data_IF_174665318726
#
_entry.id   IF_174665318726
#
_cell.length_a   1.000
_cell.length_b   1.000
_cell.length_c   1.000
_cell.angle_alpha   90.00
_cell.angle_beta   90.00
_cell.angle_gamma   90.00
#
_symmetry.space_group_name_H-M   'P 1'
#
loop_
_entity.id
_entity.type
_entity.pdbx_description
1 polymer ?
#
# COMPACT_ATOMS: atom_id res chain seq x y z
N UNK A 1 5.63 9.51 -16.47
CA UNK A 1 6.39 8.78 -14.80
C UNK A 1 6.29 10.45 -13.96
N UNK A 2 5.57 10.39 -12.62
CA UNK A 2 5.32 12.14 -12.32
C UNK A 2 6.94 12.58 -12.10
N UNK A 3 6.98 13.65 -12.81
CA UNK A 3 8.54 14.67 -12.86
C UNK A 3 8.27 15.13 -11.23
N UNK A 4 7.10 15.05 -10.52
CA UNK A 4 7.61 15.68 -9.45
C UNK A 4 8.16 14.46 -7.71
N UNK A 5 8.19 13.41 -8.25
CA UNK A 5 8.73 11.80 -7.67
C UNK A 5 10.12 12.26 -7.70
N UNK A 6 10.53 12.46 -6.59
CA UNK A 6 12.18 12.57 -6.99
C UNK A 6 12.72 11.66 -6.72
N UNK A 7 14.23 11.17 -6.74
CA UNK A 7 14.88 10.06 -5.87
C UNK A 7 15.13 10.48 -4.85
N UNK A 8 14.63 10.13 -4.03
CA UNK A 8 14.93 10.52 -2.53
C UNK A 8 16.38 9.78 -2.07
N UNK A 9 17.57 10.35 -1.51
CA UNK A 9 18.65 9.76 -0.87
C UNK A 9 18.12 9.03 0.26
N UNK A 10 19.29 8.13 0.52
CA UNK A 10 18.73 7.13 1.78
C UNK A 10 18.35 7.97 3.42
N UNK A 11 19.38 9.27 3.51
CA UNK A 11 19.36 9.83 5.00
C UNK A 11 17.72 10.80 4.35
N UNK A 12 17.15 11.51 3.62
CA UNK A 12 15.72 11.73 3.64
C UNK A 12 14.99 10.45 4.20
N UNK A 13 14.98 9.80 3.04
CA UNK A 13 13.79 8.37 3.70
C UNK A 13 14.27 7.63 4.85
N UNK A 14 15.58 8.39 5.72
CA UNK A 14 15.67 7.70 7.39
C UNK A 14 14.67 8.46 8.22
N UNK A 15 14.95 10.27 8.02
CA UNK A 15 13.89 10.67 8.74
C UNK A 15 12.72 11.19 8.51
N UNK A 16 11.96 10.34 7.56
CA UNK A 16 10.66 10.15 7.03
C UNK A 16 10.17 8.60 7.98
N UNK A 17 11.48 7.64 7.58
CA UNK A 17 10.75 6.57 8.38
C UNK A 17 10.54 7.27 10.22
N UNK A 18 11.38 7.48 10.48
CA UNK A 18 11.64 7.86 11.83
C UNK A 18 10.66 8.85 12.15
N UNK A 19 10.29 9.74 11.81
CA UNK A 19 8.84 10.54 11.66
C UNK A 19 7.80 9.41 11.63
N UNK A 20 7.33 8.33 10.62
CA UNK A 20 6.35 8.04 10.26
C UNK A 20 5.91 7.07 12.08
N UNK A 21 7.17 6.39 12.35
CA UNK A 21 7.08 5.50 13.51
C UNK A 21 6.82 6.15 15.11
N UNK A 22 8.06 7.37 15.22
CA UNK A 22 7.62 7.76 16.24
C UNK A 22 6.09 8.55 16.44
N UNK A 23 5.92 9.31 15.50
CA UNK A 23 4.33 9.43 15.95
C UNK A 23 3.11 8.95 15.53
N UNK A 24 3.47 7.92 14.69
CA UNK A 24 2.28 6.77 14.26
C UNK A 24 1.61 6.43 15.96
N UNK A 25 2.04 6.72 17.09
CA UNK A 25 1.26 6.55 18.44
C UNK A 25 0.49 7.21 19.19
N UNK A 26 0.28 8.40 18.84
CA UNK A 26 -0.20 9.96 18.84
C UNK A 26 0.08 11.20 18.12
N UNK A 27 -0.82 10.32 17.06
CA UNK A 27 -1.42 11.34 15.13
C UNK A 27 -2.01 12.39 15.95
N UNK A 28 -2.98 12.03 17.50
CA UNK A 28 -3.95 13.34 17.62
C UNK A 28 -3.20 14.02 18.24
N UNK A 29 -3.64 15.36 17.54
CA UNK A 29 -3.28 16.56 17.73
C UNK A 29 -2.22 16.89 17.37
N UNK A 30 -1.33 15.86 16.53
CA UNK A 30 -0.20 15.99 15.60
C UNK A 30 -0.68 17.72 14.72
N UNK A 31 -1.73 17.30 14.16
CA UNK A 31 -2.29 18.81 13.28
C UNK A 31 -3.23 19.57 13.75
N UNK A 32 -4.30 18.43 13.90
CA UNK A 32 -6.10 19.27 14.91
C UNK A 32 -6.29 18.06 15.94
N UNK A 33 -7.20 19.07 16.87
CA UNK A 33 -7.19 18.38 18.24
C UNK A 33 -8.64 17.26 17.85
N UNK A 34 -9.13 17.58 16.79
CA UNK A 34 -10.62 16.64 16.39
C UNK A 34 -10.33 16.08 15.11
N UNK A 35 -9.29 15.63 14.87
CA UNK A 35 -9.00 14.84 13.17
C UNK A 35 -8.74 13.33 13.95
N UNK A 36 -10.01 12.52 13.43
CA UNK A 36 -9.40 11.15 13.70
C UNK A 36 -8.48 10.78 13.21
N UNK A 37 -7.59 9.87 13.60
CA UNK A 37 -6.45 8.85 12.72
C UNK A 37 -6.63 8.60 11.55
N UNK A 38 -7.67 8.56 10.69
CA UNK A 38 -8.12 7.63 9.53
C UNK A 38 -7.44 8.51 7.99
N UNK A 39 -6.85 10.01 8.61
CA UNK A 39 -6.63 10.89 7.43
C UNK A 39 -5.50 11.64 7.62
N UNK A 40 -4.31 11.37 7.69
CA UNK A 40 -2.87 11.87 8.13
C UNK A 40 -2.21 11.59 6.62
N UNK A 41 -1.09 12.21 6.48
CA UNK A 41 -0.06 12.08 5.50
C UNK A 41 1.26 12.66 5.98
N UNK A 42 2.19 12.18 5.47
CA UNK A 42 3.67 13.12 6.01
C UNK A 42 3.84 13.68 4.42
N UNK A 43 4.49 14.64 4.42
CA UNK A 43 4.84 15.44 2.99
C UNK A 43 6.12 14.82 3.20
N UNK A 44 6.57 14.31 1.53
CA UNK A 44 7.79 13.83 1.17
C UNK A 44 8.96 14.54 0.87
N UNK A 45 8.84 15.88 0.70
CA UNK A 45 10.15 16.86 0.42
C UNK A 45 11.08 16.22 1.16
N UNK A 46 12.33 16.49 0.83
CA UNK A 46 13.56 16.09 1.39
C UNK A 46 13.58 17.22 2.26
N UNK A 47 14.15 16.97 3.47
CA UNK A 47 13.97 17.66 5.20
C UNK A 47 12.99 18.67 5.80
N UNK A 48 11.42 17.78 5.39
CA UNK A 48 10.32 18.31 6.03
C UNK A 48 9.72 17.39 6.45
N UNK A 49 9.42 17.84 7.71
CA UNK A 49 8.97 16.65 8.75
C UNK A 49 7.52 17.11 9.08
N UNK A 50 6.76 17.74 8.03
CA UNK A 50 5.60 17.91 8.32
C UNK A 50 4.42 16.97 8.03
N UNK A 51 3.52 16.62 9.31
CA UNK A 51 2.47 15.91 9.18
C UNK A 51 1.62 16.60 9.26
N UNK A 52 0.19 16.35 8.33
CA UNK A 52 -0.99 17.04 8.22
C UNK A 52 -2.01 15.88 7.91
N UNK A 53 -3.15 16.52 8.94
CA UNK A 53 -4.51 16.03 8.40
C UNK A 53 -4.78 16.02 7.18
N UNK A 54 -6.18 15.48 6.37
CA UNK A 54 -7.21 15.84 5.43
C UNK A 54 -6.16 15.94 4.30
N UNK A 55 -7.48 15.87 3.12
CA UNK A 55 -7.61 15.88 1.86
C UNK A 55 -9.12 15.90 1.35
N UNK A 56 -9.19 16.85 0.13
CA UNK A 56 -10.55 16.67 -0.54
C UNK A 56 -11.05 15.08 -1.33
N UNK A 57 -10.07 14.09 -1.10
CA UNK A 57 -10.37 12.37 -1.14
C UNK A 57 -10.78 12.12 -0.01
N UNK A 58 -10.89 12.46 1.37
CA UNK A 58 -11.39 11.96 2.17
C UNK A 58 -12.29 12.50 2.97
N UNK A 59 -13.25 13.21 2.06
CA UNK A 59 -14.47 13.67 2.35
C UNK A 59 -15.22 14.10 1.53
N UNK A 60 -16.91 13.70 0.88
CA UNK A 60 -17.35 13.72 0.45
C UNK A 60 -17.99 15.02 -0.13
N UNK A 61 -17.62 16.32 0.48
CA UNK A 61 -18.12 17.63 0.21
C UNK A 61 -17.70 18.45 -0.28
N UNK A 62 -16.11 18.37 -0.59
CA UNK A 62 -14.72 19.38 -0.57
C UNK A 62 -14.54 20.40 0.77
N UNK A 63 -15.38 20.61 1.66
CA UNK A 63 -15.37 21.45 2.25
C UNK A 63 -14.47 21.67 3.42
N UNK A 64 -13.28 20.85 3.39
CA UNK A 64 -12.27 20.64 3.99
C UNK A 64 -11.31 20.18 3.00
N UNK A 65 -10.23 21.16 2.81
CA UNK A 65 -8.93 21.12 1.82
C UNK A 65 -7.96 20.11 2.84
N UNK A 66 -7.82 20.14 4.00
CA UNK A 66 -7.05 19.88 4.79
C UNK A 66 -5.73 20.51 4.62
N UNK A 67 -4.65 19.94 5.94
CA UNK A 67 -3.75 20.84 6.24
C UNK A 67 -2.64 20.45 5.32
N UNK A 68 -2.43 19.28 4.82
CA UNK A 68 -1.83 18.65 3.87
C UNK A 68 -1.87 19.38 2.39
N UNK A 69 -3.22 20.14 2.14
CA UNK A 69 -3.00 20.91 0.99
C UNK A 69 -2.76 22.19 0.79
N UNK A 70 -3.27 22.54 2.09
CA UNK A 70 -2.61 24.21 2.78
C UNK A 70 -1.56 24.06 2.38
N UNK A 71 -0.25 23.31 3.18
CA UNK A 71 0.98 22.63 3.38
C UNK A 71 2.04 22.95 1.95
N UNK A 72 0.87 22.21 0.80
CA UNK A 72 1.73 21.98 -0.69
C UNK A 72 1.36 23.38 -1.24
N UNK A 73 -0.14 24.45 -0.90
CA UNK A 73 0.03 25.54 -1.36
C UNK A 73 0.78 26.68 -1.36
N UNK A 74 0.83 26.62 0.08
CA UNK A 74 2.24 27.25 0.81
C UNK A 74 3.52 26.77 0.20
N UNK A 75 3.91 25.90 -0.02
CA UNK A 75 5.70 25.35 0.22
C UNK A 75 6.29 25.06 -1.20
N UNK A 76 4.95 24.57 -1.76
CA UNK A 76 4.69 23.60 -3.55
C UNK A 76 5.52 22.56 -3.10
N UNK A 77 5.38 21.59 -2.02
CA UNK A 77 6.01 20.45 -2.06
C UNK A 77 5.20 19.05 -2.25
N UNK A 78 5.31 18.83 -3.48
CA UNK A 78 4.37 17.79 -4.40
C UNK A 78 3.80 16.80 -3.87
N UNK A 79 4.92 16.13 -3.40
CA UNK A 79 4.43 14.13 -2.94
C UNK A 79 3.79 14.06 -1.16
N UNK A 80 3.16 13.40 -0.88
CA UNK A 80 3.03 13.12 -0.06
C UNK A 80 2.75 11.41 0.26
N UNK A 81 3.00 10.94 1.39
CA UNK A 81 2.78 9.92 1.73
C UNK A 81 1.54 9.54 2.35
N UNK A 82 0.26 9.20 1.99
CA UNK A 82 -0.88 9.01 2.26
C UNK A 82 -1.25 7.64 3.34
N UNK A 83 -1.72 7.85 5.02
CA UNK A 83 -1.86 6.85 5.29
C UNK A 83 -3.41 7.02 6.01
N UNK A 84 -4.15 6.59 5.22
CA UNK A 84 -5.29 6.16 5.56
C UNK A 84 -5.96 5.11 6.19
N UNK A 85 -6.96 4.74 6.38
CA UNK A 85 -7.65 3.23 6.10
C UNK A 85 -8.09 2.34 4.54
N UNK A 86 -8.34 3.10 4.01
CA UNK A 86 -8.64 3.05 2.20
C UNK A 86 -7.31 3.16 1.36
N UNK A 87 -6.51 3.59 1.77
CA UNK A 87 -5.17 4.25 0.42
C UNK A 87 -3.93 4.25 1.84
N UNK A 88 -3.86 2.92 2.40
CA UNK A 88 -2.61 2.78 3.43
C UNK A 88 -0.91 2.82 2.69
N UNK A 89 -0.23 3.61 3.16
CA UNK A 89 1.10 3.50 2.34
C UNK A 89 1.13 4.04 0.82
N UNK A 90 0.25 4.82 0.30
CA UNK A 90 0.20 5.24 -1.03
C UNK A 90 1.25 6.58 -1.43
N UNK A 91 1.89 6.51 -2.14
CA UNK A 91 2.41 8.11 -2.21
C UNK A 91 1.41 8.13 -3.58
N UNK A 92 0.81 10.06 -3.25
CA UNK A 92 0.25 10.93 -3.86
C UNK A 92 0.90 12.01 -4.44
N UNK A 93 0.75 13.06 -5.54
CA UNK A 93 1.21 13.92 -5.91
C UNK A 93 0.37 14.99 -6.25
N UNK A 94 0.19 16.10 -5.36
CA UNK A 94 -0.75 16.88 -5.50
C UNK A 94 -1.05 17.87 -6.50
N UNK A 95 0.81 17.96 -7.16
CA UNK A 95 0.71 18.84 -8.63
C UNK A 95 0.20 18.25 -9.97
N UNK A 96 0.35 17.00 -9.70
CA UNK A 96 -0.08 15.77 -10.97
C UNK A 96 -1.96 15.75 -10.25
N UNK A 97 -2.41 16.00 -9.26
CA UNK A 97 -3.12 15.44 -8.80
C UNK A 97 -3.83 14.06 -9.12
N UNK A 98 -2.65 12.68 -8.85
CA UNK A 98 -2.65 11.67 -9.01
C UNK A 98 -1.81 10.47 -7.88
N UNK A 99 -2.25 9.85 -7.65
CA UNK A 99 -1.02 8.54 -7.30
C UNK A 99 -0.34 8.13 -7.92
N UNK A 100 0.75 7.44 -7.68
CA UNK A 100 2.37 7.50 -7.80
C UNK A 100 2.45 5.81 -7.61
N UNK A 101 2.79 5.09 -8.27
CA UNK A 101 3.43 3.78 -8.79
C UNK A 101 2.05 2.96 -8.99
N UNK A 102 0.61 3.56 -8.78
CA UNK A 102 -0.53 2.73 -9.13
C UNK A 102 -0.38 1.61 -8.80
N UNK A 103 -1.67 1.28 -7.53
CA UNK A 103 -2.00 -0.15 -7.31
C UNK A 103 -3.86 -0.16 -7.04
N UNK A 104 -4.69 -0.19 -7.91
CA UNK A 104 -5.83 -0.03 -7.33
C UNK A 104 -7.12 0.04 -8.36
N UNK A 105 -6.55 0.60 -9.23
CA UNK A 105 -7.55 0.88 -10.79
C UNK A 105 -6.92 0.20 -12.06
N UNK A 106 -7.52 -0.69 -12.72
CA UNK A 106 -6.94 -1.76 -13.55
C UNK A 106 -6.99 -0.46 -14.93
N UNK A 107 -7.60 0.54 -14.87
CA UNK A 107 -7.77 1.09 -16.09
C UNK A 107 -6.48 2.20 -16.61
N UNK A 108 -5.14 2.40 -15.89
CA UNK A 108 -4.26 3.39 -15.25
C UNK A 108 -3.07 2.79 -15.29
N UNK A 109 -2.58 2.62 -16.37
CA UNK A 109 -0.78 1.82 -16.31
C UNK A 109 0.13 2.76 -16.26
N UNK A 110 0.59 3.14 -15.23
CA UNK A 110 2.00 3.74 -15.08
C UNK A 110 3.16 2.99 -15.20
N UNK A 111 4.41 3.81 -15.55
CA UNK A 111 5.47 3.15 -15.82
C UNK A 111 6.10 2.70 -15.12
N UNK A 112 6.74 1.48 -15.77
CA UNK A 112 7.01 0.42 -14.88
C UNK A 112 8.89 0.94 -13.64
N UNK A 113 9.23 2.06 -14.35
CA UNK A 113 10.42 2.84 -13.31
C UNK A 113 9.33 3.21 -12.37
N UNK A 114 8.40 3.41 -12.33
CA UNK A 114 7.66 4.62 -11.63
C UNK A 114 7.03 4.10 -10.11
N UNK A 115 6.47 2.92 -11.05
CA UNK A 115 5.80 1.79 -10.01
C UNK A 115 7.40 0.47 -8.87
N UNK A 116 8.36 0.67 -9.55
CA UNK A 116 10.12 0.32 -9.27
C UNK A 116 9.85 1.38 -8.32
N UNK A 117 10.08 2.57 -8.43
CA UNK A 117 10.52 3.50 -7.11
C UNK A 117 9.61 3.53 -6.10
N UNK A 118 8.53 4.11 -6.23
CA UNK A 118 7.15 3.33 -5.20
C UNK A 118 7.59 2.26 -4.57
N UNK A 119 7.43 1.50 -4.99
CA UNK A 119 8.05 0.24 -3.99
C UNK A 119 9.04 0.07 -3.65
N UNK A 120 10.09 0.45 -3.64
CA UNK A 120 11.49 0.79 -2.74
C UNK A 120 11.25 1.75 -1.89
N UNK A 121 10.53 3.19 -1.68
CA UNK A 121 10.17 3.66 -1.35
C UNK A 121 9.64 3.50 -0.04
N UNK A 122 8.60 2.44 -0.37
CA UNK A 122 7.16 1.78 0.51
C UNK A 122 8.00 0.81 1.36
N UNK A 123 8.72 0.18 0.60
CA UNK A 123 9.58 -1.06 1.34
C UNK A 123 10.55 -0.83 2.46
N UNK A 124 11.26 0.40 2.10
CA UNK A 124 12.19 1.18 3.28
C UNK A 124 11.33 1.48 4.25
N UNK A 125 10.53 2.40 3.91
CA UNK A 125 9.73 2.91 4.71
C UNK A 125 9.14 2.12 5.74
N UNK A 126 8.97 1.04 5.56
CA UNK A 126 8.09 -0.16 6.41
C UNK A 126 8.84 -1.31 6.59
N UNK A 127 10.19 -1.17 6.18
CA UNK A 127 11.38 -2.19 6.85
C UNK A 127 11.18 -1.93 8.34
N UNK A 128 11.64 -3.48 8.95
CA UNK A 128 11.31 -3.32 10.55
C UNK A 128 13.36 -2.90 10.94
N UNK A 129 13.00 -2.15 11.78
CA UNK A 129 14.59 -1.74 12.42
C UNK A 129 15.83 -2.94 12.62
N UNK A 130 16.77 -2.68 12.69
CA UNK A 130 17.51 -3.46 12.91
C UNK A 130 18.23 -4.24 14.12
N UNK A 131 18.20 -5.45 14.23
CA UNK A 131 18.20 -6.15 15.64
C UNK A 131 18.65 -5.54 16.96
N UNK A 132 19.89 -4.70 16.44
CA UNK A 132 20.15 -3.68 17.86
C UNK A 132 19.61 -2.95 18.57
N UNK A 133 18.29 -1.95 18.10
CA UNK A 133 17.12 -2.08 19.37
C UNK A 133 16.23 -2.68 19.05
N UNK A 134 15.67 -4.00 20.16
CA UNK A 134 14.76 -4.91 20.08
C UNK A 134 13.60 -3.90 20.99
N UNK A 135 13.57 -2.51 21.60
CA UNK A 135 12.41 -2.23 22.20
C UNK A 135 11.82 -0.98 20.69
N UNK A 136 12.39 -0.63 19.85
CA UNK A 136 12.16 0.70 18.86
C UNK A 136 11.37 -0.31 17.68
N UNK A 137 11.93 -1.92 17.80
CA UNK A 137 11.78 -3.05 16.65
C UNK A 137 10.54 -3.29 17.21
N UNK A 138 10.05 -4.18 18.36
CA UNK A 138 9.12 -4.46 19.18
C UNK A 138 7.82 -3.19 18.55
N UNK A 139 7.92 -1.85 19.09
CA UNK A 139 7.08 -0.91 18.88
C UNK A 139 6.72 -0.25 17.50
N UNK A 140 8.36 -1.07 16.25
CA UNK A 140 7.58 -0.98 14.85
C UNK A 140 6.49 -1.70 14.37
N UNK A 141 6.69 -3.38 15.27
CA UNK A 141 5.99 -4.19 14.88
C UNK A 141 4.37 -3.49 15.50
N UNK A 142 4.58 -3.70 16.43
CA UNK A 142 3.21 -3.39 16.94
C UNK A 142 2.06 -2.97 16.43
N UNK A 143 2.93 -1.12 15.82
CA UNK A 143 2.23 0.05 14.93
C UNK A 143 1.91 -0.54 13.73
N UNK A 144 2.70 -1.51 12.45
CA UNK A 144 2.55 -2.14 11.71
C UNK A 144 1.29 -3.17 11.79
N UNK A 145 1.17 -3.52 12.75
CA UNK A 145 -0.03 -4.75 13.14
C UNK A 145 -1.42 -3.75 13.14
N UNK A 146 -1.54 -2.91 13.84
CA UNK A 146 -2.49 -1.59 13.97
C UNK A 146 -3.17 -1.33 12.66
N UNK A 147 -2.35 -0.88 11.80
CA UNK A 147 -1.97 -0.80 10.75
C UNK A 147 -2.73 -1.67 9.87
N UNK A 148 -2.29 -2.69 10.06
CA UNK A 148 -2.77 -3.85 9.01
C UNK A 148 -4.37 -4.27 9.19
N UNK A 149 -4.28 -4.16 10.33
CA UNK A 149 -5.70 -4.60 11.07
C UNK A 149 -6.56 -3.83 10.80
N UNK A 150 -6.87 -2.73 10.80
CA UNK A 150 -7.41 -1.55 10.14
C UNK A 150 -7.91 -1.34 8.61
N UNK A 151 -6.73 -2.21 8.11
CA UNK A 151 -7.07 -2.87 6.72
C UNK A 151 -7.84 -3.72 6.42
N UNK A 152 -7.57 -4.76 7.33
CA UNK A 152 -7.97 -5.99 7.00
C UNK A 152 -10.05 -5.91 7.74
N UNK A 153 -10.14 -4.73 8.44
CA UNK A 153 -11.52 -4.60 8.92
C UNK A 153 -12.03 -3.70 8.12
N UNK A 154 -11.50 -2.56 7.30
CA UNK A 154 -12.03 -1.99 5.91
C UNK A 154 -12.22 -2.36 4.76
N UNK A 155 -12.18 -3.94 4.88
CA UNK A 155 -12.23 -4.68 3.76
C UNK A 155 -14.24 -4.85 3.46
N UNK A 156 -15.10 -4.24 4.53
CA UNK A 156 -16.46 -4.64 4.19
C UNK A 156 -16.95 -4.32 3.12
N UNK A 157 -16.71 -3.85 2.04
CA UNK A 157 -17.57 -3.41 1.01
C UNK A 157 -17.10 -3.77 -0.42
N UNK A 158 -16.54 -4.49 -0.58
CA UNK A 158 -15.57 -4.92 -1.95
C UNK A 158 -15.80 -6.49 -2.47
N UNK A 159 -15.47 -6.63 -3.62
CA UNK A 159 -15.17 -8.15 -4.63
C UNK A 159 -13.95 -8.74 -3.80
N UNK A 160 -13.79 -10.02 -2.80
CA UNK A 160 -13.57 -10.95 -2.93
C UNK A 160 -12.62 -11.69 -4.20
N UNK A 161 -11.82 -11.14 -4.99
CA UNK A 161 -11.91 -11.23 -6.47
C UNK A 161 -9.98 -11.82 -6.50
N UNK A 162 -9.33 -11.79 -5.60
CA UNK A 162 -8.06 -11.98 -6.02
C UNK A 162 -7.53 -12.62 -5.14
N UNK A 163 -6.86 -13.96 -5.99
CA UNK A 163 -6.22 -15.12 -4.70
C UNK A 163 -4.87 -14.95 -4.17
N UNK A 164 -4.61 -15.30 -3.08
CA UNK A 164 -3.35 -15.00 -2.12
C UNK A 164 -3.15 -16.75 -1.89
N UNK A 165 -1.85 -16.98 -1.64
CA UNK A 165 -1.03 -18.28 -1.58
C UNK A 165 -1.31 -18.22 0.42
N UNK A 166 -1.95 -19.51 0.79
CA UNK A 166 -2.74 -20.02 2.01
C UNK A 166 -1.48 -20.26 2.71
N UNK A 167 -0.41 -20.36 2.73
CA UNK A 167 0.52 -20.69 3.84
C UNK A 167 1.38 -18.82 3.96
N UNK A 168 1.21 -18.20 2.93
CA UNK A 168 1.78 -16.46 3.02
C UNK A 168 0.50 -15.83 3.75
N UNK A 169 -0.27 -16.07 3.38
CA UNK A 169 -2.00 -15.53 4.38
C UNK A 169 -2.03 -15.86 5.86
N UNK A 170 -1.93 -17.21 6.07
CA UNK A 170 -1.28 -17.70 7.60
C UNK A 170 -0.65 -17.12 7.93
N UNK A 171 0.75 -16.51 7.79
CA UNK A 171 1.43 -15.99 8.26
C UNK A 171 1.13 -14.79 8.80
N UNK A 172 0.86 -13.95 7.37
CA UNK A 172 0.06 -12.19 7.50
C UNK A 172 -0.55 -12.77 8.62
N UNK A 173 -1.56 -13.33 9.01
CA UNK A 173 -2.78 -13.17 9.72
C UNK A 173 -1.87 -13.84 11.19
N UNK A 174 -1.38 -14.57 11.65
CA UNK A 174 -0.66 -15.23 12.66
C UNK A 174 0.39 -13.41 13.17
N UNK A 175 0.99 -12.78 12.21
CA UNK A 175 1.54 -11.19 12.06
C UNK A 175 0.68 -10.53 13.01
N UNK A 176 -0.90 -10.10 12.57
CA UNK A 176 -2.22 -9.46 12.60
C UNK A 176 -2.18 -9.63 14.28
N UNK A 177 -2.40 -10.62 14.42
CA UNK A 177 -2.86 -11.20 15.48
C UNK A 177 -2.19 -11.39 16.78
N UNK A 178 -0.45 -10.85 16.52
CA UNK A 178 -0.09 -11.14 17.22
C UNK A 178 0.61 -12.47 18.22
N UNK A 179 0.25 -13.60 17.26
CA UNK A 179 0.61 -15.38 17.55
C UNK A 179 2.44 -14.94 16.78
N UNK A 180 2.99 -14.08 15.81
CA UNK A 180 4.19 -14.35 15.37
C UNK A 180 4.29 -13.06 15.47
N UNK A 181 5.99 -12.53 15.54
CA UNK A 181 6.38 -11.51 15.35
C UNK A 181 7.14 -10.96 13.72
N UNK A 182 6.70 -12.19 12.94
CA UNK A 182 7.05 -12.24 11.80
C UNK A 182 6.64 -12.22 10.80
N UNK A 183 7.41 -10.98 10.16
CA UNK A 183 6.55 -10.33 8.35
C UNK A 183 6.45 -11.77 7.47
N UNK A 184 5.14 -11.84 7.03
CA UNK A 184 4.98 -13.13 6.23
C UNK A 184 6.20 -13.13 4.82
N UNK A 185 6.91 -11.94 4.65
CA UNK A 185 7.83 -11.74 3.73
C UNK A 185 7.46 -11.62 2.24
N UNK A 186 7.54 -11.34 1.27
CA UNK A 186 7.51 -10.66 -0.15
C UNK A 186 6.30 -12.29 -0.51
N UNK A 187 5.22 -12.11 -1.30
CA UNK A 187 4.27 -12.84 -1.82
C UNK A 187 4.72 -13.69 -2.74
N UNK A 188 4.63 -15.05 -2.65
CA UNK A 188 4.67 -16.35 -3.76
C UNK A 188 3.42 -16.81 -3.82
N UNK A 189 2.85 -16.53 -5.02
CA UNK A 189 1.80 -17.17 -5.66
C UNK A 189 2.21 -18.51 -6.26
N UNK A 190 3.55 -18.41 -6.75
CA UNK A 190 4.08 -19.60 -8.23
C UNK A 190 3.56 -21.06 -7.52
N UNK A 191 2.72 -21.67 -6.40
CA UNK A 191 2.78 -22.71 -6.37
C UNK A 191 1.15 -23.05 -6.61
N UNK A 192 0.58 -22.04 -7.09
CA UNK A 192 -0.87 -21.64 -7.39
C UNK A 192 -0.89 -22.28 -8.96
N UNK A 193 0.01 -22.18 -9.42
CA UNK A 193 0.52 -22.15 -11.13
C UNK A 193 0.63 -23.90 -11.82
N UNK A 194 0.58 -24.13 -12.61
CA UNK A 194 1.07 -25.29 -12.90
C UNK A 194 2.66 -25.08 -13.17
N UNK A 195 3.58 -26.13 -12.41
CA UNK A 195 5.00 -25.90 -12.52
C UNK A 195 5.36 -25.63 -14.25
N UNK A 196 4.88 -26.14 -15.29
CA UNK A 196 5.82 -25.67 -16.40
C UNK A 196 4.42 -24.39 -17.17
N UNK A 197 3.57 -23.85 -16.72
CA UNK A 197 3.04 -22.85 -17.30
C UNK A 197 2.39 -21.80 -15.95
N UNK A 198 3.17 -21.28 -15.86
CA UNK A 198 3.07 -20.25 -14.60
C UNK A 198 1.78 -18.83 -14.83
N UNK A 199 1.15 -19.33 -16.37
CA UNK A 199 0.35 -18.26 -16.10
C UNK A 199 -0.86 -18.97 -16.47
N UNK A 200 -0.86 -20.56 -15.98
CA UNK A 200 -2.30 -21.00 -15.97
C UNK A 200 -2.30 -21.46 -14.24
N UNK A 201 -3.76 -21.24 -13.37
CA UNK A 201 -3.54 -21.77 -12.17
C UNK A 201 -4.28 -22.90 -12.59
N UNK A 202 -3.39 -24.10 -11.42
CA UNK A 202 -4.36 -25.30 -11.41
C UNK A 202 -5.47 -25.58 -11.11
N UNK A 203 -6.32 -26.62 -11.27
CA UNK A 203 -7.48 -26.45 -11.60
C UNK A 203 -7.87 -27.21 -10.39
N UNK A 204 -7.25 -27.87 -9.46
CA UNK A 204 -8.05 -28.70 -8.16
C UNK A 204 -7.47 -27.44 -7.12
N UNK A 205 -7.18 -26.76 -7.33
CA UNK A 205 -7.17 -25.44 -5.78
C UNK A 205 -8.31 -25.40 -5.21
N UNK A 206 -8.28 -25.44 -3.72
CA UNK A 206 -9.09 -25.09 -3.08
C UNK A 206 -9.23 -23.83 -2.51
N UNK A 207 -10.08 -23.26 -2.11
CA UNK A 207 -10.10 -22.16 -1.06
C UNK A 207 -10.46 -22.58 0.06
N UNK A 208 -9.51 -21.72 1.06
CA UNK A 208 -9.22 -22.03 2.46
C UNK A 208 -7.78 -22.74 2.46
N UNK A 209 -7.62 -23.82 1.46
CA UNK A 209 -6.77 -24.75 1.60
C UNK A 209 -5.46 -24.42 0.91
N UNK A 210 -5.80 -23.99 -0.74
CA UNK A 210 -4.31 -24.08 -0.82
C UNK A 210 -4.13 -21.84 -1.44
N UNK A 211 -5.51 -21.39 -1.19
CA UNK A 211 -4.97 -19.92 -1.35
C UNK A 211 -6.55 -19.59 -0.44
N UNK A 212 -6.47 -17.91 -0.34
CA UNK A 212 -7.60 -16.86 0.31
C UNK A 212 -7.84 -16.54 -0.73
N UNK A 213 -9.05 -15.75 -0.51
CA UNK A 213 -9.65 -14.55 -1.10
C UNK A 213 -9.72 -13.04 -0.74
N UNK A 214 -8.86 -12.18 -1.45
CA UNK A 214 -8.61 -10.74 -1.00
C UNK A 214 -9.50 -9.77 -1.76
N UNK A 215 -10.24 -8.74 -1.09
CA UNK A 215 -10.41 -7.66 -1.64
C UNK A 215 -9.16 -6.60 -2.33
N UNK A 216 -9.60 -5.85 -3.49
CA UNK A 216 -8.54 -4.73 -3.97
C UNK A 216 -7.54 -4.37 -3.06
N UNK A 217 -8.08 -3.55 -2.01
CA UNK A 217 -7.63 -3.07 -1.36
C UNK A 217 -6.02 -3.47 -0.33
N UNK A 218 -6.12 -5.01 -0.31
CA UNK A 218 -5.61 -6.10 0.46
C UNK A 218 -4.51 -6.26 -0.44
N UNK A 219 -4.79 -6.43 -1.87
CA UNK A 219 -4.21 -7.01 -3.01
C UNK A 219 -2.90 -6.00 -3.73
N UNK A 220 -3.48 -4.46 -3.34
CA UNK A 220 -3.02 -2.80 -3.69
C UNK A 220 -1.58 -2.92 -2.52
N UNK A 221 -1.81 -2.81 -1.22
CA UNK A 221 -1.07 -3.17 0.19
C UNK A 221 -0.10 -4.01 -0.30
N UNK A 222 -0.22 -5.44 -0.75
CA UNK A 222 0.79 -6.64 -0.78
C UNK A 222 1.52 -6.11 -1.37
N UNK A 223 1.46 -5.58 -2.96
CA UNK A 223 2.26 -5.53 -3.81
C UNK A 223 3.26 -3.89 -3.48
N UNK A 224 2.80 -3.23 -2.65
CA UNK A 224 3.09 -1.83 -2.39
C UNK A 224 3.99 -2.23 -1.46
N UNK A 225 3.50 -2.59 -0.07
CA UNK A 225 4.79 -3.15 1.42
C UNK A 225 5.06 -4.49 1.14
N UNK A 226 4.57 -5.26 0.90
CA UNK A 226 5.61 -6.80 0.83
C UNK A 226 5.92 -7.16 -0.36
N UNK A 227 5.61 -6.56 -1.37
CA UNK A 227 5.85 -6.66 -2.88
C UNK A 227 5.98 -8.43 -3.00
N UNK A 228 5.99 -8.59 -4.69
CA UNK A 228 5.89 -9.88 -5.09
C UNK A 228 7.71 -10.78 -5.17
N UNK A 229 7.40 -12.16 -5.22
CA UNK A 229 8.58 -13.40 -5.50
C UNK A 229 8.90 -13.21 -7.20
N UNK A 230 10.18 -12.97 -6.94
CA UNK A 230 10.27 -12.87 -8.40
C UNK A 230 9.61 -14.01 -9.73
N UNK A 231 9.11 -13.48 -10.62
CA UNK A 231 7.63 -14.30 -11.23
C UNK A 231 6.66 -14.63 -11.25
N UNK A 232 6.24 -14.01 -9.51
CA UNK A 232 4.85 -14.20 -8.98
C UNK A 232 4.33 -12.96 -9.72
N UNK A 233 2.99 -13.06 -9.44
CA UNK A 233 1.93 -12.15 -9.74
C UNK A 233 0.76 -12.55 -8.98
N UNK A 234 0.20 -11.81 -8.59
CA UNK A 234 -1.81 -11.72 -8.24
C UNK A 234 -2.79 -11.75 -9.20
N UNK A 235 -3.37 -12.98 -9.52
CA UNK A 235 -4.30 -13.12 -10.10
C UNK A 235 -5.82 -12.62 -9.91
N UNK A 236 -7.31 -12.46 -10.46
CA UNK A 236 -8.27 -12.21 -10.27
C UNK A 236 -9.39 -13.58 -10.73
N UNK A 237 -9.90 -13.74 -9.39
CA UNK A 237 -11.11 -14.77 -9.87
C UNK A 237 -12.31 -13.88 -10.23
N UNK A 238 -12.36 -13.47 -10.65
CA UNK A 238 -13.18 -12.37 -11.23
C UNK A 238 -13.30 -12.66 -13.04
N UNK A 239 -14.42 -13.09 -13.72
CA UNK A 239 -14.54 -13.61 -15.13
C UNK A 239 -13.95 -12.36 -16.13
N UNK A 240 -13.18 -12.14 -16.70
CA UNK A 240 -12.72 -11.53 -17.86
C UNK A 240 -14.19 -11.27 -18.54
N UNK A 241 -14.33 -9.67 -18.76
CA UNK A 241 -15.65 -9.41 -19.39
C UNK A 241 -14.91 -8.05 -20.23
N UNK A 242 -14.73 -8.34 -21.69
CA UNK A 242 -14.43 -7.26 -22.34
C UNK A 242 -13.25 -6.20 -22.52
N UNK A 243 -12.45 -7.39 -23.44
CA UNK A 243 -11.76 -5.90 -24.68
C UNK A 243 -11.67 -7.14 -25.67
N UNK A 244 -12.28 -8.34 -26.11
CA UNK A 244 -12.24 -8.96 -27.15
C UNK A 244 -13.03 -8.05 -28.45
N UNK A 245 -12.00 -6.85 -28.91
CA UNK A 245 -11.94 -6.63 -30.25
C UNK A 245 -13.17 -7.38 -31.54
N UNK A 246 -14.22 -7.64 -31.26
CA UNK A 246 -15.18 -8.33 -32.14
C UNK A 246 -14.42 -7.40 -33.44
N UNK A 247 -13.61 -6.78 -33.91
CA UNK A 247 -13.82 -6.39 -35.29
C UNK A 247 -12.43 -6.47 -36.89
N UNK A 248 -12.84 -7.57 -36.36
CA UNK A 248 -11.33 -8.24 -37.18
C UNK A 248 -11.75 -10.14 -37.88
N UNK A 249 -13.00 -10.16 -38.16
CA UNK A 249 -13.55 -10.67 -38.93
C UNK A 249 -14.87 -10.26 -39.46
N UNK A 250 -14.85 -9.47 -40.76
CA UNK A 250 -15.67 -9.40 -41.99
C UNK A 250 -14.88 -9.70 -43.37
N UNK A 251 -15.16 -11.34 -43.65
CA UNK A 251 -15.10 -11.40 -44.95
C UNK A 251 -15.58 -12.84 -44.95
#
# INVERSE_FOLDING_TARGET
MCCHLQNYDMRSLQIKRDLLWNWIQDLNGVCCKNVQFDQYGLCMESQCEFIGCGDVFFEKDESYSGHLRAHHQQTQHNIVLKLSPLNYMELWCYSCNSPIGHWGFPHIEKPIAEKYMCRNILQFMTALPPDHNPSLRLDVIERRRLIEQRLSVFQQNHDYTYLIEKRWFTRWIDFLIGKSNEMPGALDNSILFFPHDRQKLRHDLIIGYDYELVGRSIRGYIERVYGLESGSYIVSGGTSMHTLDISNFFY
#
